data_IF_564995534872
#
_entry.id   IF_564995534872
#
_cell.length_a   1.000
_cell.length_b   1.000
_cell.length_c   1.000
_cell.angle_alpha   90.00
_cell.angle_beta   90.00
_cell.angle_gamma   90.00
#
_symmetry.space_group_name_H-M   'P 1'
#
loop_
_entity.id
_entity.type
_entity.pdbx_description
1 polymer ?
#
# COMPACT_ATOMS: atom_id res chain seq x y z
N UNK A 1 0.35 -1.94 11.03
CA UNK A 1 0.11 -2.94 10.59
C UNK A 1 0.80 -4.03 9.69
N UNK A 2 0.88 -5.22 9.06
CA UNK A 2 1.91 -6.10 8.35
C UNK A 2 1.06 -6.67 7.93
N UNK A 3 1.17 -6.41 6.02
CA UNK A 3 0.61 -7.02 5.11
C UNK A 3 1.67 -7.28 3.74
N UNK A 4 1.10 -8.14 2.89
CA UNK A 4 1.73 -8.49 1.43
C UNK A 4 2.12 -6.86 0.72
N UNK A 5 3.10 -6.99 -0.23
CA UNK A 5 2.76 -6.26 -1.38
C UNK A 5 1.67 -5.85 -1.76
N UNK A 6 0.83 -7.15 -2.49
CA UNK A 6 -0.19 -7.17 -3.00
C UNK A 6 -1.56 -7.10 -2.12
N UNK A 7 -1.74 -7.26 -0.74
CA UNK A 7 -2.85 -6.54 -0.28
C UNK A 7 -2.14 -5.22 0.49
N UNK A 8 -1.64 -4.58 0.40
CA UNK A 8 -1.10 -3.09 0.58
C UNK A 8 -1.62 -2.22 -0.92
N UNK A 9 -1.33 -2.93 -1.84
CA UNK A 9 -2.34 -2.51 -2.95
C UNK A 9 -3.39 -2.76 -3.29
N UNK A 10 -4.25 -3.87 -2.84
CA UNK A 10 -5.09 -4.02 -2.60
C UNK A 10 -5.90 -2.95 -1.39
N UNK A 11 -5.09 -2.48 -0.36
CA UNK A 11 -5.76 -1.49 0.76
C UNK A 11 -5.63 -0.47 0.23
N UNK A 12 -4.87 0.03 -0.31
CA UNK A 12 -4.39 1.70 -0.95
C UNK A 12 -4.95 1.42 -2.22
N UNK A 13 -5.93 0.95 -3.02
CA UNK A 13 -7.10 0.54 -4.00
C UNK A 13 -8.29 0.99 -3.81
N UNK A 14 -8.51 -0.14 -2.22
CA UNK A 14 -9.70 -0.08 -1.69
C UNK A 14 -10.34 1.37 -0.89
N UNK A 15 -9.51 1.73 -0.21
CA UNK A 15 -9.40 3.22 0.70
C UNK A 15 -8.28 4.02 0.46
N UNK A 16 -8.83 5.34 0.17
CA UNK A 16 -7.80 6.14 0.86
C UNK A 16 -6.92 6.07 1.76
N UNK A 17 -5.45 6.51 1.70
CA UNK A 17 -3.91 6.44 2.77
C UNK A 17 -4.60 7.39 4.16
N UNK A 18 -5.61 8.34 4.21
CA UNK A 18 -5.99 8.86 5.17
C UNK A 18 -7.08 8.18 5.93
N UNK A 19 -7.90 7.27 5.35
CA UNK A 19 -8.53 6.42 6.06
C UNK A 19 -7.52 5.06 7.03
N UNK A 20 -6.82 5.08 5.87
CA UNK A 20 -6.22 3.74 6.54
C UNK A 20 -5.05 4.10 7.53
N UNK A 21 -4.62 5.14 7.45
CA UNK A 21 -4.28 6.00 8.52
C UNK A 21 -4.85 6.07 10.08
N UNK A 22 -6.17 6.79 9.27
CA UNK A 22 -6.80 6.62 10.82
C UNK A 22 -7.46 5.33 11.27
N UNK A 23 -7.80 4.89 10.56
CA UNK A 23 -8.26 3.06 11.03
C UNK A 23 -6.97 2.28 11.33
N UNK A 24 -5.83 2.32 11.51
CA UNK A 24 -4.99 1.62 11.97
C UNK A 24 -3.70 2.37 12.69
N UNK A 25 -4.25 3.73 13.29
CA UNK A 25 -3.26 4.75 13.83
C UNK A 25 -2.01 5.03 13.24
N UNK A 26 -1.68 5.21 11.72
CA UNK A 26 -0.01 5.27 11.05
C UNK A 26 -0.50 6.38 10.44
N UNK A 27 0.73 6.94 10.31
CA UNK A 27 1.15 8.01 9.24
C UNK A 27 0.90 7.91 7.64
N UNK A 28 0.05 8.59 7.23
CA UNK A 28 0.01 8.68 5.28
C UNK A 28 1.17 8.75 4.95
N UNK A 29 2.39 9.18 5.59
CA UNK A 29 3.76 9.85 5.06
C UNK A 29 4.40 7.84 4.77
N UNK A 30 4.27 7.71 5.92
CA UNK A 30 4.42 6.27 6.25
C UNK A 30 4.22 4.90 5.00
N UNK A 31 2.67 4.95 4.75
CA UNK A 31 2.12 4.44 4.03
C UNK A 31 2.65 4.70 2.33
N UNK A 32 3.09 6.54 1.93
CA UNK A 32 3.12 6.84 0.49
C UNK A 32 4.52 6.42 1.18
N UNK A 33 5.56 6.38 1.61
CA UNK A 33 7.06 5.65 1.68
C UNK A 33 7.01 4.04 1.34
N UNK A 34 6.24 3.53 2.39
CA UNK A 34 6.00 1.86 1.70
C UNK A 34 5.81 1.79 0.40
N UNK A 35 4.83 2.57 -0.42
CA UNK A 35 4.35 2.08 -1.39
C UNK A 35 5.35 2.36 -2.71
N UNK A 36 6.16 3.73 -2.17
CA UNK A 36 7.54 4.39 -3.17
C UNK A 36 8.41 3.07 -3.30
N UNK A 37 9.60 2.56 -1.80
CA UNK A 37 9.86 1.69 -1.86
C UNK A 37 9.88 -0.16 -2.08
N UNK A 38 8.46 0.06 -2.49
CA UNK A 38 7.78 -1.65 -2.85
C UNK A 38 7.29 -1.37 -3.86
N UNK A 39 7.29 -0.09 -4.65
CA UNK A 39 7.27 -0.20 -6.58
C UNK A 39 5.74 -0.29 -6.66
N UNK A 40 4.83 0.38 -5.92
CA UNK A 40 3.28 -0.16 -6.01
C UNK A 40 2.68 1.67 -6.56
N UNK A 41 1.83 1.00 -7.48
CA UNK A 41 1.15 2.08 -7.96
C UNK A 41 0.06 2.60 -7.51
N UNK A 42 0.30 3.49 -7.18
CA UNK A 42 -0.55 3.93 -6.42
C UNK A 42 -2.12 5.07 -6.98
N UNK A 43 -3.05 5.25 -6.55
CA UNK A 43 -4.04 6.08 -7.34
C UNK A 43 -3.29 7.93 -6.61
N UNK A 44 -3.51 8.81 -8.35
CA UNK A 44 -3.37 9.92 -7.89
C UNK A 44 -4.08 10.68 -6.91
N UNK A 45 -3.69 11.61 -6.07
CA UNK A 45 -4.57 12.25 -5.15
C UNK A 45 -6.04 12.36 -5.81
N UNK A 46 -6.24 13.37 -7.12
CA UNK A 46 -7.39 13.54 -7.61
C UNK A 46 -8.14 12.38 -8.18
N UNK A 47 -7.93 11.44 -8.09
CA UNK A 47 -8.83 9.84 -8.07
C UNK A 47 -9.28 9.76 -6.80
N UNK A 48 -8.99 9.89 -6.03
CA UNK A 48 -10.15 9.37 -4.73
C UNK A 48 -11.42 10.59 -4.52
N UNK A 49 -10.74 11.48 -5.10
CA UNK A 49 -12.62 12.70 -5.05
C UNK A 49 -13.34 12.05 -6.06
N UNK A 50 -12.86 11.23 -7.09
CA UNK A 50 -13.88 10.76 -7.93
C UNK A 50 -14.56 9.22 -7.54
N UNK A 51 -13.49 8.85 -6.97
CA UNK A 51 -14.17 7.24 -6.07
C UNK A 51 -14.75 7.69 -4.74
N UNK A 52 -14.82 8.55 -4.40
CA UNK A 52 -15.59 8.91 -3.38
C UNK A 52 -17.38 9.26 -3.90
N UNK A 53 -17.06 9.89 -4.87
CA UNK A 53 -18.52 10.02 -5.24
C UNK A 53 -19.31 8.61 -6.16
N UNK A 54 -18.47 7.76 -5.67
CA UNK A 54 -19.59 5.96 -6.29
C UNK A 54 -19.24 5.71 -6.95
N UNK A 55 -18.04 5.83 -8.45
CA UNK A 55 -17.89 4.67 -8.91
C UNK A 55 -16.62 3.67 -8.65
N UNK A 56 -17.18 2.54 -9.38
CA UNK A 56 -16.15 1.40 -9.18
C UNK A 56 -15.20 1.77 -10.04
N UNK A 57 -14.25 1.31 -9.81
CA UNK A 57 -12.82 1.64 -10.94
C UNK A 57 -12.61 0.22 -10.87
N UNK A 58 -11.71 0.04 -12.06
CA UNK A 58 -11.22 -1.19 -12.39
C UNK A 58 -9.43 -0.89 -11.62
N UNK A 59 -9.09 -2.26 -10.63
CA UNK A 59 -8.05 -2.29 -10.25
C UNK A 59 -6.95 -2.46 -11.20
N UNK A 60 -5.62 -1.97 -11.97
CA UNK A 60 -4.22 -1.67 -12.14
C UNK A 60 -3.70 -3.28 -11.44
N UNK A 61 -3.52 -3.98 -12.82
CA UNK A 61 -2.65 -5.40 -11.67
C UNK A 61 -1.47 -5.00 -11.38
N UNK A 62 -1.32 -5.46 -10.62
CA UNK A 62 -0.08 -5.53 -10.29
C UNK A 62 1.30 -5.94 -10.17
N UNK A 63 1.51 -6.19 -11.89
CA UNK A 63 2.36 -6.60 -12.91
C UNK A 63 3.57 -6.41 -12.71
N UNK A 64 4.67 -6.33 -11.60
CA UNK A 64 6.30 -6.00 -11.48
C UNK A 64 7.12 -7.15 -11.00
N UNK A 65 8.07 -7.69 -12.23
CA UNK A 65 8.85 -8.95 -11.66
C UNK A 65 10.10 -8.18 -11.14
N UNK A 66 10.09 -7.29 -10.73
CA UNK A 66 11.06 -6.74 -9.03
C UNK A 66 10.66 -7.27 -7.61
N UNK A 67 9.59 -7.44 -7.53
CA UNK A 67 8.90 -7.90 -5.88
C UNK A 67 7.96 -8.63 -6.36
N UNK A 68 8.14 -9.69 -5.56
CA UNK A 68 7.14 -10.63 -5.19
C UNK A 68 5.94 -10.30 -4.57
N UNK A 69 4.89 -10.92 -4.60
CA UNK A 69 3.40 -10.48 -4.11
C UNK A 69 3.66 -10.78 -2.88
N UNK A 70 4.10 -11.87 -2.22
CA UNK A 70 4.54 -12.10 -1.19
C UNK A 70 5.55 -11.75 -0.27
N UNK A 71 6.15 -10.39 -0.69
CA UNK A 71 6.82 -9.74 0.28
C UNK A 71 6.17 -9.12 1.24
N UNK A 72 6.58 -8.83 2.84
CA UNK A 72 5.85 -8.56 3.69
C UNK A 72 5.75 -6.90 3.76
N UNK A 73 5.28 -6.31 3.87
CA UNK A 73 5.46 -4.59 4.21
C UNK A 73 4.73 -4.48 5.62
N UNK A 74 5.49 -4.14 6.89
CA UNK A 74 5.12 -3.72 8.27
C UNK A 74 5.34 -1.96 8.05
N UNK A 75 3.83 -1.45 8.18
CA UNK A 75 3.84 0.42 8.53
C UNK A 75 3.11 0.04 9.96
N UNK A 76 3.84 0.90 10.76
CA UNK A 76 3.41 1.45 12.16
C UNK A 76 3.47 2.82 12.16
N UNK A 77 3.56 3.40 13.51
CA UNK A 77 3.52 4.67 14.61
C UNK A 77 4.81 5.47 13.85
N UNK A 78 5.94 4.23 14.09
CA UNK A 78 7.06 4.88 14.29
C UNK A 78 7.92 4.82 12.73
N UNK A 79 7.20 3.69 11.72
CA UNK A 79 7.91 4.14 10.17
C UNK A 79 7.27 2.93 9.57
N UNK A 80 8.01 2.70 8.52
CA UNK A 80 7.59 1.48 7.55
C UNK A 80 8.88 0.42 7.16
N UNK A 81 8.46 -0.56 7.53
CA UNK A 81 9.70 -1.83 7.23
C UNK A 81 9.44 -2.68 6.44
N UNK A 82 10.48 -3.11 5.51
CA UNK A 82 10.58 -4.12 4.42
C UNK A 82 11.08 -5.52 4.50
N UNK A 83 9.94 -6.35 4.67
CA UNK A 83 10.47 -7.61 5.26
C UNK A 83 10.61 -8.54 4.11
N UNK A 84 11.71 -9.32 3.80
CA UNK A 84 11.94 -10.23 3.10
C UNK A 84 11.86 -11.39 4.18
N UNK A 85 11.04 -11.93 2.82
CA UNK A 85 10.93 -13.77 3.46
C UNK A 85 12.30 -14.78 3.49
N UNK A 86 13.43 -14.00 3.34
CA UNK A 86 14.37 -14.53 2.68
C UNK A 86 15.99 -14.18 2.96
N UNK A 87 15.89 -14.01 4.68
CA UNK A 87 17.05 -13.80 5.09
C UNK A 87 17.38 -15.59 5.65
N UNK A 88 17.77 -16.32 4.85
CA UNK A 88 18.21 -17.77 5.61
C UNK A 88 19.73 -18.03 4.75
N UNK A 89 20.22 -17.82 5.57
CA UNK A 89 21.66 -18.02 5.49
C UNK A 89 22.37 -19.18 6.20
#
# INVERSE_FOLDING_TARGET
>A
MRLSRAQLHDLVWSKPMTEIAREFGVRDQHIAKACDGSDIARPRAGYWQKVEHGKAVPRLELRNDRFAAGDIIAIDASGWSFLPDGSCG
#
